data_IF_495813884026
#
_entry.id   IF_495813884026
#
_cell.length_a   1.000
_cell.length_b   1.000
_cell.length_c   1.000
_cell.angle_alpha   90.00
_cell.angle_beta   90.00
_cell.angle_gamma   90.00
#
_symmetry.space_group_name_H-M   'P 1'
#
loop_
_entity.id
_entity.type
_entity.pdbx_description
1 polymer ?
#
# COMPACT_ATOMS: atom_id res chain seq x y z
N UNK A 1 33.59 16.55 11.16
CA UNK A 1 33.05 17.98 10.72
C UNK A 1 34.57 18.51 11.44
N UNK A 2 35.73 19.52 10.60
CA UNK A 2 37.18 20.29 10.51
C UNK A 2 36.25 21.62 10.83
N UNK A 3 37.86 21.95 11.08
CA UNK A 3 37.31 23.70 11.86
C UNK A 3 36.51 24.16 10.23
N UNK A 4 35.55 24.01 10.15
CA UNK A 4 35.24 24.77 9.45
C UNK A 4 34.39 26.51 9.77
N UNK A 5 34.50 26.65 11.04
CA UNK A 5 34.20 28.11 11.68
C UNK A 5 35.18 28.97 11.19
N UNK A 6 35.08 30.24 10.25
CA UNK A 6 35.72 31.29 9.64
C UNK A 6 37.04 30.96 8.79
N UNK A 7 36.74 29.65 8.04
CA UNK A 7 37.22 29.11 7.22
C UNK A 7 37.04 29.33 5.68
N UNK A 8 37.65 30.04 4.95
CA UNK A 8 37.40 30.54 3.58
C UNK A 8 37.32 29.42 2.48
N UNK A 9 38.08 28.63 3.12
CA UNK A 9 37.51 26.97 2.40
C UNK A 9 36.37 26.19 2.13
N UNK A 10 35.33 26.61 2.77
CA UNK A 10 34.04 26.51 2.94
C UNK A 10 32.95 27.90 2.64
N UNK A 11 33.45 28.72 2.24
CA UNK A 11 32.87 30.24 1.77
C UNK A 11 31.70 30.09 0.84
N UNK A 12 31.77 28.52 0.23
CA UNK A 12 30.82 28.31 -0.75
C UNK A 12 29.56 27.21 0.13
N UNK A 13 29.52 27.08 1.04
CA UNK A 13 28.72 26.25 1.73
C UNK A 13 27.73 27.07 2.86
N UNK A 14 28.66 28.08 3.42
CA UNK A 14 27.56 28.66 4.54
C UNK A 14 26.70 29.81 4.25
N UNK A 15 26.08 29.83 5.19
CA UNK A 15 24.74 30.22 4.95
C UNK A 15 23.93 30.88 5.82
N UNK A 16 24.89 31.70 6.79
CA UNK A 16 24.82 32.99 7.44
C UNK A 16 25.82 33.24 7.38
N UNK A 17 25.96 35.00 7.83
CA UNK A 17 25.06 35.66 7.34
C UNK A 17 24.77 36.74 6.73
N UNK A 18 23.81 36.79 5.67
CA UNK A 18 24.26 37.59 4.60
C UNK A 18 24.06 39.12 4.47
N UNK A 19 24.39 39.74 6.17
CA UNK A 19 24.65 40.96 6.20
C UNK A 19 25.68 40.92 7.49
N UNK A 20 26.37 42.27 7.48
CA UNK A 20 27.32 42.88 8.69
C UNK A 20 26.76 43.33 9.67
N UNK A 21 25.78 43.79 9.24
CA UNK A 21 25.22 45.07 10.38
C UNK A 21 23.72 44.41 10.92
N UNK A 22 23.40 44.81 12.05
CA UNK A 22 22.31 44.34 13.00
C UNK A 22 21.03 45.38 12.46
N UNK A 23 19.57 44.61 11.93
CA UNK A 23 19.05 45.56 11.72
C UNK A 23 17.61 44.68 11.76
N UNK A 24 16.57 44.72 11.78
CA UNK A 24 15.38 43.98 12.00
C UNK A 24 15.05 42.69 12.75
N UNK A 25 16.47 42.69 13.75
CA UNK A 25 16.25 41.20 14.40
C UNK A 25 17.03 40.30 13.84
N UNK A 26 18.19 40.43 12.35
CA UNK A 26 18.50 39.27 12.07
C UNK A 26 20.37 39.53 12.41
N UNK A 27 20.99 38.37 12.85
CA UNK A 27 22.45 38.56 13.03
C UNK A 27 23.32 39.14 12.50
N UNK A 28 24.37 39.79 12.60
CA UNK A 28 25.05 40.40 11.88
C UNK A 28 26.73 38.78 11.72
N UNK A 29 26.96 39.17 11.11
CA UNK A 29 28.63 38.22 10.67
C UNK A 29 29.45 38.18 9.32
N UNK A 30 28.71 38.90 8.50
CA UNK A 30 29.36 38.17 7.49
C UNK A 30 28.79 36.89 7.17
N UNK A 31 28.69 36.25 5.91
CA UNK A 31 28.86 34.81 5.05
C UNK A 31 30.46 34.63 5.76
N UNK A 32 30.35 34.09 6.93
CA UNK A 32 31.54 33.25 7.86
C UNK A 32 31.24 32.30 8.48
N UNK A 33 30.63 31.81 9.38
CA UNK A 33 30.67 31.28 10.36
C UNK A 33 29.64 30.50 11.11
N UNK A 34 28.48 29.82 9.91
CA UNK A 34 27.23 29.13 10.23
C UNK A 34 26.57 28.40 8.65
N UNK A 35 26.32 27.19 9.15
CA UNK A 35 24.92 26.61 7.99
C UNK A 35 24.62 26.04 9.12
N UNK A 36 22.40 26.48 7.64
CA UNK A 36 21.68 25.56 8.53
C UNK A 36 21.52 24.10 8.76
N UNK A 37 21.46 23.41 9.77
CA UNK A 37 21.24 22.26 9.97
C UNK A 37 19.91 21.32 9.48
N UNK A 38 19.99 20.34 8.62
CA UNK A 38 18.68 19.72 8.61
C UNK A 38 18.49 18.76 9.43
N UNK A 39 17.92 18.72 10.59
CA UNK A 39 17.82 17.68 11.19
C UNK A 39 17.16 16.49 10.52
N UNK A 40 17.11 15.59 10.47
CA UNK A 40 16.66 14.02 10.38
C UNK A 40 16.09 13.10 11.72
N UNK A 41 15.10 12.55 11.72
CA UNK A 41 14.45 11.33 12.64
C UNK A 41 16.02 10.47 12.63
N UNK A 42 15.70 9.84 13.91
CA UNK A 42 16.78 8.46 14.10
C UNK A 42 16.37 7.28 12.92
N UNK A 43 14.74 7.40 12.85
CA UNK A 43 14.60 5.99 11.42
C UNK A 43 15.16 6.46 9.90
N UNK A 44 16.09 7.48 9.77
CA UNK A 44 16.20 8.08 8.58
C UNK A 44 17.81 7.85 8.64
N UNK A 45 18.46 8.12 10.11
CA UNK A 45 19.66 7.80 10.47
C UNK A 45 19.91 5.95 10.72
N UNK A 46 19.30 5.27 11.15
CA UNK A 46 19.63 4.04 11.35
C UNK A 46 19.05 3.30 10.13
N UNK A 47 18.68 3.57 9.15
CA UNK A 47 18.45 2.76 7.82
C UNK A 47 17.32 2.29 7.90
N UNK A 48 16.82 2.52 8.39
CA UNK A 48 15.10 1.88 8.21
C UNK A 48 13.85 2.77 7.17
N UNK A 49 14.88 3.78 6.77
CA UNK A 49 13.96 4.81 5.26
C UNK A 49 15.43 4.59 4.75
N UNK A 50 15.18 3.81 3.43
CA UNK A 50 16.51 4.64 2.78
C UNK A 50 16.71 5.73 1.74
N UNK A 51 16.47 7.34 2.54
CA UNK A 51 16.85 8.39 2.27
C UNK A 51 17.91 8.51 2.02
N UNK A 52 18.40 8.59 0.17
CA UNK A 52 19.44 9.54 0.10
C UNK A 52 19.75 10.73 -0.85
N UNK A 53 20.68 11.37 0.01
CA UNK A 53 20.94 12.55 -0.59
C UNK A 53 21.79 12.48 -2.27
N UNK A 54 20.55 13.30 -2.58
CA UNK A 54 21.05 13.58 -4.24
C UNK A 54 22.47 14.84 -4.53
N UNK A 55 23.47 13.48 -4.66
CA UNK A 55 24.58 14.23 -4.91
C UNK A 55 24.22 16.07 -5.44
N UNK A 56 25.42 16.71 -5.11
CA UNK A 56 25.82 17.91 -6.03
C UNK A 56 24.26 18.98 -5.70
N UNK A 57 23.23 19.00 -5.22
CA UNK A 57 21.83 19.53 -4.89
C UNK A 57 21.47 20.42 -4.15
N UNK A 58 22.97 20.19 -2.97
CA UNK A 58 23.04 21.59 -2.24
C UNK A 58 23.15 22.77 -2.29
N UNK A 59 22.32 23.53 -2.49
CA UNK A 59 22.25 25.53 -2.87
C UNK A 59 22.01 25.68 -2.18
N UNK A 60 23.09 26.73 -1.83
CA UNK A 60 23.04 27.85 -0.45
C UNK A 60 22.54 29.31 -1.68
N UNK A 61 21.57 29.39 -1.90
CA UNK A 61 20.86 30.23 -3.12
C UNK A 61 21.39 31.61 -2.32
N UNK A 62 21.82 32.46 -3.83
CA UNK A 62 22.67 33.74 -3.98
C UNK A 62 24.21 33.38 -2.77
N UNK A 63 24.72 32.42 -2.35
CA UNK A 63 26.02 32.16 -1.87
C UNK A 63 26.95 31.66 -3.06
N UNK A 64 27.77 32.89 -3.60
CA UNK A 64 28.69 32.70 -4.71
C UNK A 64 30.12 32.18 -4.08
N UNK A 65 30.23 32.04 -2.80
CA UNK A 65 31.57 31.77 -1.89
C UNK A 65 32.76 33.33 -2.37
N UNK A 66 32.44 34.16 -2.53
CA UNK A 66 33.17 35.46 -2.54
C UNK A 66 32.62 36.66 -1.33
N UNK A 67 31.91 35.92 -0.81
CA UNK A 67 31.25 37.10 0.54
C UNK A 67 31.25 36.93 1.60
N UNK A 68 32.97 36.14 1.66
CA UNK A 68 33.65 36.14 3.05
C UNK A 68 33.42 36.89 4.20
N UNK A 69 32.96 37.14 5.43
CA UNK A 69 33.26 38.13 6.38
C UNK A 69 32.54 39.10 5.66
N UNK A 70 31.62 39.17 4.87
CA UNK A 70 31.05 40.47 4.02
C UNK A 70 29.73 40.17 3.89
N UNK A 71 28.57 41.04 3.81
CA UNK A 71 27.67 41.09 3.51
C UNK A 71 27.44 40.49 2.24
N UNK A 72 26.31 39.48 2.31
CA UNK A 72 25.81 38.78 0.26
C UNK A 72 25.75 39.80 -0.96
N UNK A 73 25.43 41.05 -0.67
CA UNK A 73 25.32 42.20 -1.37
C UNK A 73 26.62 43.19 -1.47
N UNK A 74 27.78 42.95 -0.79
CA UNK A 74 28.74 43.66 -0.68
C UNK A 74 29.49 43.42 -2.01
N UNK A 75 29.30 44.69 -3.45
CA UNK A 75 30.05 44.82 -4.30
C UNK A 75 29.25 43.87 -5.56
N UNK A 76 29.84 42.81 -6.23
CA UNK A 76 29.14 42.07 -7.02
C UNK A 76 28.65 40.57 -7.05
N UNK A 77 27.79 40.30 -6.65
CA UNK A 77 27.40 38.58 -6.50
C UNK A 77 27.31 37.76 -7.76
N UNK A 78 27.81 37.34 -7.57
CA UNK A 78 27.79 36.15 -8.95
C UNK A 78 26.80 35.28 -9.42
N UNK A 79 26.48 34.66 -8.13
CA UNK A 79 25.25 33.25 -8.34
C UNK A 79 23.46 34.36 -8.42
N UNK A 80 23.58 36.29 -8.36
CA UNK A 80 21.92 36.18 -8.24
C UNK A 80 22.31 37.64 -8.52
N UNK A 81 21.43 38.50 -9.03
CA UNK A 81 21.98 39.77 -9.61
C UNK A 81 21.23 40.62 -8.58
N UNK A 82 21.75 41.72 -8.44
CA UNK A 82 22.33 42.60 -7.57
C UNK A 82 20.75 42.56 -6.57
N UNK A 83 19.35 43.25 -7.28
CA UNK A 83 18.78 43.17 -6.50
C UNK A 83 17.85 42.08 -5.78
N UNK A 84 18.51 40.35 -6.38
CA UNK A 84 18.14 39.55 -5.85
C UNK A 84 18.96 39.72 -4.26
N UNK A 85 20.25 40.02 -3.97
CA UNK A 85 21.38 40.16 -3.35
C UNK A 85 20.79 40.85 -2.26
N UNK A 86 20.43 42.20 -2.49
CA UNK A 86 19.81 43.45 -1.87
C UNK A 86 18.52 43.08 -1.00
N UNK A 87 17.79 41.95 -1.80
CA UNK A 87 16.74 41.34 -0.88
C UNK A 87 16.97 39.97 -0.27
N UNK A 88 17.63 39.09 -0.23
CA UNK A 88 18.19 38.78 0.52
C UNK A 88 18.92 38.99 1.75
N UNK A 89 19.80 40.12 1.35
CA UNK A 89 20.32 40.99 2.66
C UNK A 89 19.10 41.27 3.45
N UNK A 90 18.32 41.88 2.94
CA UNK A 90 16.98 42.38 4.03
C UNK A 90 16.07 41.41 4.23
N UNK A 91 15.57 41.00 4.18
CA UNK A 91 14.70 39.61 4.36
C UNK A 91 15.23 38.36 5.54
N UNK A 92 16.65 37.97 5.25
CA UNK A 92 16.49 37.09 5.87
C UNK A 92 17.93 36.99 6.67
N UNK A 93 18.23 36.58 8.29
CA UNK A 93 19.14 36.81 8.29
C UNK A 93 19.78 35.26 8.09
N UNK A 94 19.15 34.16 7.33
CA UNK A 94 20.05 33.17 6.61
C UNK A 94 19.60 33.16 5.22
N UNK A 95 20.63 32.25 4.19
CA UNK A 95 20.01 32.46 2.93
C UNK A 95 18.90 31.07 2.56
N UNK A 96 18.13 31.00 1.60
CA UNK A 96 17.41 29.89 1.46
C UNK A 96 18.46 28.72 1.49
N UNK A 97 18.65 27.32 1.81
CA UNK A 97 18.99 26.22 1.24
C UNK A 97 18.17 25.37 0.13
N UNK A 98 18.55 25.15 -0.54
CA UNK A 98 17.39 23.63 -1.38
C UNK A 98 18.81 22.77 -1.27
N UNK A 99 17.94 21.46 -1.33
CA UNK A 99 18.75 20.45 -1.17
C UNK A 99 17.71 18.99 -1.82
N UNK A 100 18.02 18.10 -2.63
CA UNK A 100 17.17 16.75 -3.26
C UNK A 100 17.33 16.04 -2.29
N UNK A 101 16.74 15.40 -2.20
CA UNK A 101 16.50 14.07 -1.28
C UNK A 101 16.23 13.09 -2.27
N UNK A 102 16.09 11.69 -3.01
CA UNK A 102 15.35 10.40 -3.01
C UNK A 102 15.10 8.97 -2.17
N UNK A 103 14.28 8.87 -2.27
CA UNK A 103 13.61 7.79 -1.50
C UNK A 103 13.57 6.52 -2.17
N UNK A 104 13.95 5.59 -1.65
CA UNK A 104 14.13 4.41 -2.31
C UNK A 104 12.95 3.76 -3.79
N UNK A 105 12.04 4.44 -3.56
CA UNK A 105 10.78 4.18 -4.85
C UNK A 105 10.35 5.16 -5.62
N UNK A 106 10.58 6.15 -6.03
CA UNK A 106 9.83 7.08 -6.64
C UNK A 106 8.90 8.08 -5.62
N UNK A 107 8.11 8.60 -6.85
CA UNK A 107 7.02 9.81 -5.70
C UNK A 107 6.18 8.56 -5.08
N UNK A 108 5.15 8.81 -4.12
CA UNK A 108 3.92 7.77 -4.08
C UNK A 108 2.98 7.82 -5.03
N UNK A 109 2.53 6.86 -5.26
CA UNK A 109 1.28 6.34 -6.47
C UNK A 109 0.14 7.54 -6.58
N UNK A 110 -0.68 8.12 -7.20
CA UNK A 110 -1.84 8.30 -7.29
C UNK A 110 -3.07 7.33 -6.87
N UNK A 111 -2.68 6.08 -7.64
CA UNK A 111 -3.26 4.46 -6.79
C UNK A 111 -3.49 4.53 -5.57
N UNK A 112 -4.74 3.89 -4.90
CA UNK A 112 -4.87 3.60 -4.03
C UNK A 112 -5.12 2.14 -3.78
N UNK A 113 -3.77 1.13 -3.36
CA UNK A 113 -3.69 -0.37 -3.09
C UNK A 113 -2.54 -0.60 -1.68
N UNK A 114 -3.30 -1.59 -1.02
CA UNK A 114 -3.09 -1.97 0.02
C UNK A 114 -2.86 -3.28 0.28
N UNK A 115 -1.59 -3.79 1.01
CA UNK A 115 -1.61 -5.13 1.40
C UNK A 115 -1.79 -5.40 2.80
N UNK A 116 -2.95 -6.98 2.54
CA UNK A 116 -3.98 -6.57 3.59
C UNK A 116 -3.78 -8.08 4.16
N UNK A 117 -2.53 -8.99 3.98
CA UNK A 117 -2.43 -10.33 3.91
C UNK A 117 -1.11 -10.79 3.61
N UNK A 118 0.01 -11.36 4.69
CA UNK A 118 0.89 -11.92 4.05
C UNK A 118 1.19 -13.69 4.44
N UNK A 119 1.93 -14.21 3.61
CA UNK A 119 1.86 -15.89 4.25
C UNK A 119 3.50 -15.67 4.03
N UNK A 120 4.46 -15.84 4.86
CA UNK A 120 5.86 -15.76 4.38
C UNK A 120 6.48 -16.88 4.96
N UNK A 121 6.14 -18.22 5.11
CA UNK A 121 6.50 -19.16 5.60
C UNK A 121 5.28 -20.51 6.10
N UNK A 122 4.77 -20.74 4.62
CA UNK A 122 3.67 -21.94 4.52
C UNK A 122 4.28 -22.89 5.73
N UNK A 123 3.56 -23.95 6.27
CA UNK A 123 3.83 -25.53 6.78
C UNK A 123 3.41 -26.35 5.95
N UNK A 124 2.53 -26.38 5.44
CA UNK A 124 1.37 -27.32 4.65
C UNK A 124 2.41 -27.72 3.07
N UNK A 125 3.08 -26.95 2.74
CA UNK A 125 3.91 -26.98 1.55
C UNK A 125 5.30 -25.93 1.47
N UNK A 126 5.82 -26.25 0.71
CA UNK A 126 7.45 -25.50 1.01
C UNK A 126 7.10 -24.26 0.16
N UNK A 127 7.70 -23.13 0.57
CA UNK A 127 8.19 -21.53 0.19
C UNK A 127 8.08 -21.67 -1.00
N UNK A 128 8.48 -22.23 -1.67
CA UNK A 128 8.68 -22.48 -3.49
C UNK A 128 7.34 -22.10 -3.86
N UNK A 129 6.25 -22.85 -2.85
CA UNK A 129 4.99 -22.99 -3.68
C UNK A 129 3.84 -22.36 -2.74
N UNK A 130 4.02 -22.13 -1.36
CA UNK A 130 3.01 -21.59 -0.55
C UNK A 130 3.07 -19.87 -0.39
N UNK A 131 3.73 -19.29 -0.72
CA UNK A 131 4.01 -18.01 0.15
C UNK A 131 3.07 -17.32 -1.36
N UNK A 132 2.05 -16.87 -0.53
CA UNK A 132 1.80 -15.13 -1.17
C UNK A 132 1.93 -14.24 -0.38
N UNK A 133 0.89 -13.13 -0.73
CA UNK A 133 0.35 -11.84 -0.27
C UNK A 133 -0.93 -11.35 -0.79
N UNK A 134 -1.31 -10.53 -0.09
CA UNK A 134 -2.77 -9.71 -0.53
C UNK A 134 -2.46 -8.37 -0.82
N UNK A 135 -3.64 -8.20 -2.00
CA UNK A 135 -4.05 -6.75 -1.76
C UNK A 135 -5.34 -6.28 -2.22
N UNK A 136 -5.20 -4.86 -1.57
CA UNK A 136 -6.77 -4.38 -1.95
C UNK A 136 -7.10 -3.82 -1.97
N UNK A 137 -7.81 -2.88 -3.40
CA UNK A 137 -8.20 -1.67 -4.58
C UNK A 137 -8.52 -0.75 -2.67
N UNK A 138 -8.04 0.39 -2.81
CA UNK A 138 -9.10 0.83 -1.96
C UNK A 138 -9.72 2.34 -3.10
N UNK A 139 -9.38 2.43 -3.69
CA UNK A 139 -9.61 3.28 -4.72
C UNK A 139 -10.86 3.29 -5.02
N UNK A 140 -11.62 4.22 -5.85
CA UNK A 140 -12.97 4.66 -6.71
C UNK A 140 -13.03 3.90 -7.68
N UNK A 141 -11.59 3.79 -8.82
CA UNK A 141 -11.42 2.95 -9.63
C UNK A 141 -11.10 1.48 -9.84
N UNK A 142 -11.06 0.96 -10.85
CA UNK A 142 -10.69 -0.04 -11.28
C UNK A 142 -9.06 0.07 -11.72
N UNK A 143 -8.22 -0.42 -11.34
CA UNK A 143 -6.48 -0.43 -11.55
C UNK A 143 -6.59 -1.96 -12.48
N UNK A 144 -5.71 -1.57 -13.37
CA UNK A 144 -4.94 -2.88 -13.99
C UNK A 144 -3.19 -2.86 -13.56
N UNK A 145 -2.60 -3.67 -13.07
CA UNK A 145 -1.29 -3.78 -12.94
C UNK A 145 -0.38 -4.07 -13.75
N UNK A 146 -0.93 -3.64 -15.13
CA UNK A 146 -0.01 -4.69 -16.32
C UNK A 146 1.01 -3.37 -16.67
N UNK A 147 2.46 -3.59 -16.22
CA UNK A 147 3.43 -2.37 -16.08
C UNK A 147 3.97 -2.58 -14.43
N UNK A 148 2.99 -3.11 -13.63
CA UNK A 148 3.80 -2.53 -12.03
C UNK A 148 4.69 -3.71 -11.89
N UNK A 149 5.18 -3.37 -10.95
CA UNK A 149 6.96 -4.17 -10.21
C UNK A 149 6.07 -4.25 -9.43
N UNK A 150 6.41 -5.85 -8.38
CA UNK A 150 6.78 -6.10 -7.04
C UNK A 150 8.01 -6.37 -7.00
N UNK A 151 8.60 -6.19 -5.91
CA UNK A 151 9.69 -6.19 -5.57
C UNK A 151 10.26 -6.58 -3.66
N UNK A 152 11.42 -6.75 -3.56
CA UNK A 152 11.98 -6.40 -2.04
C UNK A 152 12.88 -5.54 -2.43
N UNK A 153 13.75 -5.32 -1.03
CA UNK A 153 15.16 -4.34 -1.44
C UNK A 153 15.89 -4.65 -1.95
N UNK A 154 16.03 -6.13 -2.55
CA UNK A 154 16.93 -7.15 -3.00
C UNK A 154 17.48 -6.43 -4.51
N UNK A 155 17.55 -7.56 -5.21
CA UNK A 155 17.43 -7.60 -6.37
C UNK A 155 16.34 -8.37 -6.99
N UNK A 156 15.44 -9.28 -6.34
CA UNK A 156 14.50 -9.79 -6.59
C UNK A 156 13.40 -8.94 -6.85
N UNK A 157 13.15 -9.27 -8.61
CA UNK A 157 12.08 -8.23 -8.74
C UNK A 157 11.20 -8.75 -9.65
N UNK A 158 10.06 -8.54 -9.73
CA UNK A 158 9.05 -9.30 -10.96
C UNK A 158 7.90 -7.92 -11.35
N UNK A 159 8.17 -7.91 -12.36
CA UNK A 159 7.37 -6.89 -13.49
C UNK A 159 5.97 -7.98 -14.05
N UNK A 160 4.77 -7.51 -13.74
CA UNK A 160 3.58 -8.04 -14.09
C UNK A 160 3.52 -7.52 -15.65
N UNK A 161 3.56 -8.47 -16.54
CA UNK A 161 3.39 -8.26 -17.64
C UNK A 161 2.55 -8.20 -18.31
N UNK A 162 0.97 -8.72 -17.86
CA UNK A 162 -0.12 -9.40 -17.89
C UNK A 162 -1.31 -8.21 -17.38
N UNK A 163 -2.36 -7.89 -18.26
CA UNK A 163 -3.34 -7.29 -17.76
C UNK A 163 -4.06 -8.02 -16.93
N UNK A 164 -3.79 -7.19 -15.27
CA UNK A 164 -5.08 -8.22 -14.43
C UNK A 164 -5.28 -6.38 -13.61
N UNK A 165 -6.51 -6.60 -13.35
CA UNK A 165 -7.64 -5.86 -12.94
C UNK A 165 -8.36 -5.75 -11.46
N UNK A 166 -7.92 -5.08 -10.87
CA UNK A 166 -8.66 -5.17 -9.22
C UNK A 166 -10.01 -3.85 -9.18
N UNK A 167 -10.70 -4.39 -9.11
CA UNK A 167 -12.03 -3.16 -8.98
C UNK A 167 -12.01 -2.73 -7.18
N UNK A 168 -12.80 -1.86 -7.36
CA UNK A 168 -12.82 -1.01 -6.18
C UNK A 168 -13.15 -1.91 -4.78
N UNK A 169 -12.66 -2.05 -3.67
CA UNK A 169 -12.68 -3.28 -2.67
C UNK A 169 -12.82 -4.58 -2.82
N UNK A 170 -12.09 -5.00 -3.79
CA UNK A 170 -11.21 -6.40 -4.69
C UNK A 170 -10.10 -6.69 -3.83
N UNK A 171 -9.61 -7.62 -3.09
CA UNK A 171 -8.95 -8.64 -2.90
C UNK A 171 -8.64 -9.10 -4.07
N UNK A 172 -7.00 -9.01 -3.95
CA UNK A 172 -6.24 -10.34 -5.12
C UNK A 172 -4.94 -10.62 -4.33
N UNK A 173 -5.05 -12.08 -4.56
CA UNK A 173 -3.76 -13.16 -4.06
C UNK A 173 -2.65 -13.12 -4.92
N UNK A 174 -1.69 -12.72 -4.78
CA UNK A 174 -0.28 -12.81 -5.34
C UNK A 174 0.79 -14.05 -5.31
N UNK A 175 0.54 -15.00 -5.57
CA UNK A 175 1.43 -16.27 -5.15
C UNK A 175 2.69 -16.68 -6.16
N UNK A 176 3.11 -17.24 -5.46
CA UNK A 176 4.47 -18.44 -6.51
C UNK A 176 3.48 -19.84 -7.20
N UNK A 177 2.38 -20.07 -6.87
CA UNK A 177 2.19 -21.15 -8.00
C UNK A 177 0.76 -21.54 -8.07
N UNK A 178 0.21 -21.40 -9.07
CA UNK A 178 -1.50 -21.46 -8.82
C UNK A 178 -2.26 -22.53 -9.27
N UNK A 179 -1.38 -23.35 -9.22
CA UNK A 179 -1.67 -24.81 -8.94
C UNK A 179 -2.48 -25.39 -7.58
N UNK A 180 -3.82 -25.56 -7.35
CA UNK A 180 -4.29 -25.22 -5.91
C UNK A 180 -3.67 -26.75 -5.12
N UNK A 181 -3.65 -27.67 -6.16
CA UNK A 181 -3.73 -28.99 -5.42
C UNK A 181 -2.15 -29.18 -4.94
N UNK A 182 -1.00 -28.31 -5.39
CA UNK A 182 0.54 -28.46 -4.88
C UNK A 182 0.70 -26.76 -4.34
N UNK A 183 0.08 -25.92 -4.02
CA UNK A 183 0.44 -24.47 -2.96
C UNK A 183 -0.28 -24.32 -2.18
N UNK A 184 -0.61 -25.47 -1.34
CA UNK A 184 -1.47 -25.35 -0.05
C UNK A 184 -2.71 -24.99 -0.05
N UNK A 185 -3.43 -24.79 -1.33
CA UNK A 185 -4.89 -24.77 -1.26
C UNK A 185 -5.41 -23.39 -1.28
N UNK A 186 -4.75 -22.60 -1.45
CA UNK A 186 -5.11 -21.09 -1.81
C UNK A 186 -5.33 -20.49 -3.31
N UNK A 187 -6.38 -19.98 -3.60
CA UNK A 187 -6.45 -19.71 -5.27
C UNK A 187 -5.45 -18.42 -5.79
N UNK A 188 -4.46 -18.68 -6.58
CA UNK A 188 -3.72 -17.36 -6.68
C UNK A 188 -4.47 -16.43 -7.84
N UNK A 189 -4.31 -15.16 -7.77
CA UNK A 189 -5.33 -14.76 -8.70
C UNK A 189 -4.07 -14.18 -9.85
N UNK A 190 -2.99 -13.80 -9.81
CA UNK A 190 -1.67 -13.42 -10.36
C UNK A 190 -0.32 -14.47 -9.60
N UNK A 191 0.34 -15.08 -10.62
CA UNK A 191 1.65 -15.78 -10.20
C UNK A 191 2.70 -14.79 -10.61
N UNK A 192 3.80 -14.76 -9.37
CA UNK A 192 5.04 -14.11 -9.40
C UNK A 192 6.06 -15.61 -9.63
N UNK A 193 7.19 -15.22 -10.10
CA UNK A 193 8.17 -16.39 -9.82
C UNK A 193 10.09 -15.84 -9.58
N UNK A 194 9.73 -14.51 -9.90
CA UNK A 194 11.10 -13.93 -9.41
C UNK A 194 11.14 -13.17 -7.97
N UNK A 195 10.29 -13.22 -7.68
CA UNK A 195 10.15 -12.83 -5.87
C UNK A 195 9.94 -13.60 -4.80
N UNK A 196 10.65 -13.74 -3.71
CA UNK A 196 10.44 -14.64 -2.39
C UNK A 196 9.83 -14.06 -1.44
N UNK A 197 9.43 -14.70 -0.57
CA UNK A 197 9.21 -13.72 0.81
C UNK A 197 10.25 -14.65 1.64
N UNK A 198 10.72 -13.87 2.87
CA UNK A 198 11.70 -13.98 3.79
C UNK A 198 11.22 -14.86 4.94
N UNK A 199 11.67 -15.69 5.53
CA UNK A 199 11.26 -16.45 6.51
C UNK A 199 11.59 -15.81 7.83
N UNK A 200 12.19 -14.96 8.13
CA UNK A 200 12.86 -14.04 8.94
C UNK A 200 13.03 -12.18 9.20
N UNK A 201 12.77 -12.18 7.86
CA UNK A 201 12.33 -10.22 7.93
C UNK A 201 12.44 -10.22 5.99
N UNK A 202 11.80 -9.32 5.57
CA UNK A 202 11.48 -9.40 4.31
C UNK A 202 10.66 -7.94 4.18
N UNK A 203 11.06 -7.73 2.66
CA UNK A 203 9.84 -6.20 2.66
C UNK A 203 9.25 -6.89 1.24
N UNK A 204 8.03 -6.26 0.74
CA UNK A 204 7.37 -6.28 -0.53
C UNK A 204 6.80 -4.82 -0.45
N UNK A 205 7.29 -4.28 -2.07
CA UNK A 205 7.26 -3.00 -2.51
C UNK A 205 6.34 -3.23 -3.20
N UNK A 206 5.26 -2.77 -3.99
CA UNK A 206 4.85 -2.33 -4.94
C UNK A 206 4.64 -0.82 -5.76
N UNK A 207 5.84 -1.32 -6.84
CA UNK A 207 6.09 0.33 -7.86
C UNK A 207 4.95 0.32 -8.81
N UNK A 208 4.12 1.54 -9.13
CA UNK A 208 3.38 1.73 -10.78
C UNK A 208 3.93 1.40 -11.37
N UNK A 209 3.40 1.80 -13.19
CA UNK A 209 4.30 1.78 -14.05
C UNK A 209 4.70 3.11 -14.59
N UNK A 210 4.64 4.22 -13.56
CA UNK A 210 5.40 5.40 -13.45
C UNK A 210 6.70 5.82 -12.78
N UNK A 211 6.69 4.34 -12.11
CA UNK A 211 8.07 4.16 -11.24
C UNK A 211 7.85 4.81 -10.12
N UNK A 212 6.50 4.87 -9.47
CA UNK A 212 6.10 5.56 -8.32
C UNK A 212 5.59 4.05 -6.94
N UNK A 213 5.92 4.50 -5.56
CA UNK A 213 5.47 3.80 -4.66
C UNK A 213 4.04 3.26 -4.43
N UNK A 214 3.56 2.65 -4.35
CA UNK A 214 1.82 2.07 -4.31
C UNK A 214 1.72 2.39 -3.45
N UNK A 215 2.46 1.18 -2.65
CA UNK A 215 2.74 0.51 -0.75
C UNK A 215 3.73 -0.26 -0.64
N UNK A 216 4.22 -0.08 0.29
CA UNK A 216 5.18 -1.14 0.92
C UNK A 216 5.20 -1.43 2.11
N UNK A 217 5.62 -2.90 2.41
CA UNK A 217 5.49 -3.55 4.28
C UNK A 217 6.95 -3.89 4.09
N UNK A 218 7.79 -3.77 5.62
CA UNK A 218 8.98 -4.51 5.91
C UNK A 218 8.72 -4.80 6.94
N UNK A 219 8.76 -6.52 7.39
CA UNK A 219 8.67 -7.16 8.42
C UNK A 219 9.35 -7.82 8.86
N UNK A 220 9.18 -8.62 9.87
CA UNK A 220 10.27 -8.78 10.96
C UNK A 220 9.93 -10.22 11.78
N UNK A 221 10.56 -10.88 12.86
CA UNK A 221 10.11 -11.91 12.96
C UNK A 221 9.41 -10.90 15.05
N UNK A 222 9.51 -9.82 14.69
CA UNK A 222 8.65 -9.20 15.60
C UNK A 222 7.05 -8.89 15.25
N UNK A 223 6.44 -9.43 13.79
CA UNK A 223 5.54 -9.48 13.29
C UNK A 223 4.61 -10.63 13.44
N UNK A 224 3.36 -10.88 13.79
CA UNK A 224 2.77 -11.77 14.26
C UNK A 224 2.03 -13.13 13.23
N UNK A 225 3.44 -13.88 13.00
CA UNK A 225 3.53 -14.78 11.61
C UNK A 225 4.11 -15.70 12.23
N UNK A 226 3.84 -17.25 11.80
CA UNK A 226 4.70 -18.74 12.58
C UNK A 226 4.77 -19.19 11.22
N UNK A 227 5.07 -19.95 11.61
CA UNK A 227 5.15 -21.63 10.37
C UNK A 227 3.09 -21.90 10.22
N UNK A 228 3.66 -21.98 9.15
CA UNK A 228 2.08 -21.98 8.50
C UNK A 228 0.75 -20.86 8.83
N UNK A 229 1.34 -19.98 9.38
CA UNK A 229 0.25 -18.90 9.57
C UNK A 229 0.60 -17.30 9.48
N UNK A 230 -0.15 -17.04 8.59
CA UNK A 230 -0.26 -15.49 7.73
C UNK A 230 -0.48 -14.78 8.56
N UNK A 231 0.06 -13.01 8.47
CA UNK A 231 -0.18 -12.00 8.99
C UNK A 231 -1.21 -11.52 8.28
N UNK A 232 -2.17 -10.49 8.62
CA UNK A 232 -3.08 -9.87 8.39
C UNK A 232 -3.29 -8.14 9.23
N UNK A 233 -3.53 -7.36 7.99
CA UNK A 233 -3.51 -5.89 8.26
C UNK A 233 -4.67 -5.51 9.12
N UNK A 234 -4.87 -5.29 10.60
CA UNK A 234 -5.54 -4.87 11.41
C UNK A 234 -6.78 -3.64 10.87
N UNK A 235 -5.94 -2.92 10.39
CA UNK A 235 -6.97 -1.73 10.04
C UNK A 235 -6.01 -1.12 8.78
N UNK A 236 -6.62 -0.76 7.61
CA UNK A 236 -6.66 -0.20 6.46
C UNK A 236 -5.74 1.02 6.73
N UNK A 237 -5.95 1.87 7.49
CA UNK A 237 -5.45 3.13 7.57
C UNK A 237 -4.38 3.70 8.49
N UNK A 238 -3.59 2.14 9.07
CA UNK A 238 -2.73 1.76 10.26
C UNK A 238 -1.35 1.65 9.58
N UNK A 239 -0.63 2.26 10.11
CA UNK A 239 0.97 2.34 8.96
C UNK A 239 1.27 0.96 9.31
N UNK A 240 1.76 -0.21 7.80
CA UNK A 240 1.99 -1.19 7.88
C UNK A 240 2.81 -1.78 7.77
N UNK A 241 4.08 -0.48 8.13
CA UNK A 241 5.32 -1.24 8.35
C UNK A 241 5.77 -0.85 10.19
N UNK A 242 4.51 -1.01 11.11
CA UNK A 242 4.57 -1.10 12.80
C UNK A 242 3.72 -3.08 12.83
N UNK A 243 4.69 -3.84 13.38
CA UNK A 243 4.19 -5.19 14.08
C UNK A 243 3.03 -5.15 14.52
N UNK A 244 2.55 -4.17 15.23
CA UNK A 244 1.36 -3.62 16.30
C UNK A 244 0.28 -3.38 15.34
N UNK A 245 0.33 -2.97 14.22
CA UNK A 245 -1.03 -2.85 13.02
C UNK A 245 -1.29 -3.99 12.48
N UNK A 246 -0.15 -5.30 12.79
CA UNK A 246 -1.13 -6.75 12.40
C UNK A 246 -1.22 -7.57 13.01
N UNK A 247 -2.04 -8.81 13.31
CA UNK A 247 -2.33 -9.58 13.82
C UNK A 247 -2.55 -10.98 12.90
N UNK A 248 -2.13 -12.29 13.74
CA UNK A 248 -2.21 -13.87 13.22
C UNK A 248 -3.45 -14.10 13.09
N UNK A 249 -3.43 -14.56 11.62
CA UNK A 249 -4.67 -15.26 11.11
C UNK A 249 -5.04 -16.71 12.12
N UNK A 250 -6.07 -16.78 11.85
CA UNK A 250 -6.96 -18.42 12.90
C UNK A 250 -7.70 -18.78 11.88
N UNK A 251 -7.72 -18.78 10.42
CA UNK A 251 -8.48 -19.42 9.76
C UNK A 251 -7.98 -20.31 9.41
N UNK A 252 -8.06 -21.34 9.23
CA UNK A 252 -7.45 -22.70 7.97
C UNK A 252 -8.01 -22.36 6.64
N UNK A 253 -7.20 -22.51 5.62
CA UNK A 253 -7.78 -22.91 4.28
C UNK A 253 -6.93 -23.80 3.63
N UNK A 254 -7.18 -24.50 3.02
CA UNK A 254 -6.59 -25.32 2.04
C UNK A 254 -6.41 -26.68 2.71
N UNK A 255 -5.08 -26.84 2.59
CA UNK A 255 -4.59 -28.48 3.19
C UNK A 255 -3.75 -27.95 4.80
N UNK A 256 -4.30 -26.36 5.20
CA UNK A 256 -4.08 -26.04 6.39
C UNK A 256 -3.39 -25.53 7.52
N UNK A 257 -2.82 -24.29 6.46
CA UNK A 257 -2.42 -23.19 6.83
C UNK A 257 -3.26 -22.16 7.12
N UNK A 258 -2.98 -21.13 8.06
CA UNK A 258 -4.03 -20.59 8.16
C UNK A 258 -3.59 -18.97 7.56
N UNK A 259 -4.83 -18.50 7.62
CA UNK A 259 -5.24 -17.26 6.41
C UNK A 259 -6.62 -17.10 5.88
N UNK A 260 -6.58 -15.86 5.29
CA UNK A 260 -7.86 -15.83 4.50
C UNK A 260 -7.65 -15.43 2.93
N UNK A 261 -7.24 -15.92 2.36
CA UNK A 261 -6.48 -15.34 0.88
C UNK A 261 -7.83 -15.44 0.18
N UNK A 262 -7.98 -14.19 -0.36
CA UNK A 262 -8.98 -13.94 -1.31
C UNK A 262 -10.02 -12.85 -0.50
N UNK A 263 -10.08 -12.93 0.39
CA UNK A 263 -11.14 -12.72 1.48
C UNK A 263 -10.28 -11.50 2.52
N UNK A 264 -10.93 -10.61 3.05
CA UNK A 264 -10.99 -9.77 4.24
C UNK A 264 -10.71 -10.44 5.50
N UNK A 265 -9.65 -10.66 6.44
CA UNK A 265 -9.25 -11.17 8.18
C UNK A 265 -10.75 -11.21 8.46
N UNK A 266 -11.75 -10.31 8.08
CA UNK A 266 -12.95 -10.43 9.20
C UNK A 266 -14.14 -10.89 8.34
N UNK A 267 -13.81 -11.77 7.51
CA UNK A 267 -15.11 -12.64 6.87
C UNK A 267 -15.29 -13.45 8.00
N UNK A 268 -16.53 -13.35 8.72
CA UNK A 268 -17.09 -14.31 9.84
C UNK A 268 -17.38 -15.20 9.38
N UNK A 269 -16.86 -16.22 8.46
CA UNK A 269 -17.58 -17.39 8.14
C UNK A 269 -17.32 -18.59 8.51
N UNK A 270 -16.47 -18.82 9.65
CA UNK A 270 -15.99 -19.50 10.45
C UNK A 270 -16.76 -19.55 12.09
N UNK A 271 -17.59 -20.14 13.02
CA UNK A 271 -18.36 -19.65 14.05
C UNK A 271 -17.31 -20.20 15.18
N UNK A 272 -17.71 -19.05 16.43
CA UNK A 272 -17.93 -18.88 17.47
C UNK A 272 -16.78 -18.24 19.11
N UNK A 273 -17.80 -17.26 19.37
CA UNK A 273 -17.64 -16.46 20.62
C UNK A 273 -16.37 -15.22 20.89
N UNK A 274 -16.44 -14.05 20.60
CA UNK A 274 -16.56 -13.17 21.34
C UNK A 274 -17.50 -11.50 20.70
N UNK A 275 -17.59 -11.08 21.77
CA UNK A 275 -18.71 -10.07 21.88
C UNK A 275 -18.98 -9.01 20.80
N UNK A 276 -20.31 -8.64 20.08
CA UNK A 276 -20.86 -7.46 20.04
C UNK A 276 -20.36 -6.11 19.57
N UNK A 277 -19.11 -5.84 18.76
CA UNK A 277 -18.54 -4.78 17.84
C UNK A 277 -18.37 -5.09 16.24
N UNK A 278 -18.93 -6.25 15.42
CA UNK A 278 -18.69 -6.72 14.40
C UNK A 278 -20.07 -7.68 13.74
N UNK A 279 -21.23 -7.26 13.90
CA UNK A 279 -21.88 -7.36 13.36
C UNK A 279 -22.45 -6.13 12.84
N UNK A 280 -22.97 -6.67 11.18
CA UNK A 280 -23.04 -5.24 10.17
C UNK A 280 -24.26 -5.02 10.83
N UNK A 281 -24.00 -3.70 10.73
CA UNK A 281 -25.64 -2.56 10.91
C UNK A 281 -26.79 -2.93 9.85
N UNK A 282 -26.30 -3.41 8.33
CA UNK A 282 -27.22 -3.17 7.53
C UNK A 282 -27.15 -4.70 6.97
N UNK A 283 -28.07 -5.25 5.50
CA UNK A 283 -28.34 -6.15 4.66
C UNK A 283 -27.60 -5.05 3.72
N UNK A 284 -26.85 -6.06 3.23
CA UNK A 284 -26.06 -5.92 2.12
C UNK A 284 -25.86 -6.54 1.25
N UNK A 285 -25.96 -6.32 0.00
CA UNK A 285 -25.40 -7.46 -1.25
C UNK A 285 -24.10 -6.62 -1.90
N UNK A 286 -22.48 -7.75 -1.40
CA UNK A 286 -21.16 -6.98 -2.14
C UNK A 286 -21.06 -7.90 -3.34
N UNK A 287 -20.78 -7.13 -4.48
CA UNK A 287 -19.89 -7.29 -5.74
C UNK A 287 -19.79 -8.94 -5.13
N UNK A 288 -20.61 -9.84 -6.23
CA UNK A 288 -19.74 -11.07 -6.86
C UNK A 288 -18.45 -11.56 -7.18
N UNK A 289 -17.61 -11.96 -6.92
CA UNK A 289 -16.38 -11.94 -7.22
C UNK A 289 -16.10 -13.89 -7.66
N UNK A 290 -15.92 -14.38 -8.95
CA UNK A 290 -15.44 -13.47 -10.40
C UNK A 290 -16.42 -13.08 -11.24
N UNK A 291 -16.45 -11.80 -11.55
CA UNK A 291 -17.87 -11.08 -12.29
C UNK A 291 -17.11 -10.41 -13.40
N UNK A 292 -17.01 -10.61 -14.82
CA UNK A 292 -17.29 -11.50 -15.03
C UNK A 292 -16.66 -12.89 -14.62
N UNK A 293 -17.66 -13.65 -14.58
CA UNK A 293 -16.97 -15.41 -14.50
C UNK A 293 -17.28 -16.52 -15.15
N UNK A 294 -16.43 -17.56 -14.89
CA UNK A 294 -16.44 -18.75 -15.57
C UNK A 294 -15.94 -20.32 -15.03
N UNK A 295 -17.02 -21.38 -14.70
CA UNK A 295 -18.36 -21.19 -14.40
C UNK A 295 -18.49 -20.50 -12.75
N UNK A 296 -17.89 -20.16 -12.12
CA UNK A 296 -17.98 -20.06 -10.71
C UNK A 296 -18.19 -18.45 -10.43
N UNK A 297 -18.85 -18.46 -9.73
CA UNK A 297 -18.38 -17.02 -8.88
C UNK A 297 -19.34 -17.01 -7.36
N UNK A 298 -18.25 -16.54 -6.49
CA UNK A 298 -19.05 -16.21 -5.22
C UNK A 298 -20.26 -14.94 -5.00
N UNK A 299 -20.56 -15.07 -3.91
CA UNK A 299 -22.11 -14.32 -3.73
C UNK A 299 -22.07 -13.65 -2.49
N UNK A 300 -21.44 -12.77 -1.84
CA UNK A 300 -21.13 -12.21 -0.56
C UNK A 300 -22.34 -11.58 0.30
N UNK A 301 -22.48 -11.41 0.87
CA UNK A 301 -23.78 -10.77 1.92
C UNK A 301 -23.39 -10.20 2.96
N UNK A 302 -24.22 -9.51 4.11
CA UNK A 302 -24.19 -9.42 5.03
C UNK A 302 -25.18 -9.08 6.04
N UNK A 303 -26.17 -9.93 7.04
CA UNK A 303 -27.46 -9.46 7.75
C UNK A 303 -26.95 -9.15 8.74
N UNK A 304 -27.50 -8.22 9.12
CA UNK A 304 -27.79 -7.27 10.47
C UNK A 304 -28.37 -8.26 11.91
N UNK A 305 -29.35 -8.94 11.37
CA UNK A 305 -29.91 -9.37 12.39
C UNK A 305 -30.72 -11.14 12.02
N UNK A 306 -31.16 -11.87 12.86
CA UNK A 306 -31.25 -13.43 11.88
C UNK A 306 -32.48 -13.03 11.51
N UNK A 307 -32.61 -13.23 10.40
CA UNK A 307 -33.82 -13.19 9.39
C UNK A 307 -33.91 -14.15 8.13
N UNK A 308 -35.13 -14.82 7.90
CA UNK A 308 -35.57 -15.62 7.05
C UNK A 308 -34.68 -14.57 5.83
N UNK A 309 -34.11 -14.98 4.68
CA UNK A 309 -33.44 -14.76 3.30
C UNK A 309 -33.59 -15.48 1.98
N UNK A 310 -33.61 -15.09 1.46
CA UNK A 310 -33.59 -15.59 0.40
C UNK A 310 -33.16 -14.90 -0.80
N UNK A 311 -31.76 -15.89 -1.66
CA UNK A 311 -31.14 -15.71 -2.92
C UNK A 311 -31.28 -16.29 -3.96
N UNK A 312 -31.65 -15.83 -5.02
CA UNK A 312 -32.04 -16.29 -6.52
C UNK A 312 -31.47 -15.76 -7.49
N UNK A 313 -31.19 -16.72 -8.68
CA UNK A 313 -30.25 -16.18 -9.87
C UNK A 313 -31.54 -15.90 -10.89
N UNK A 314 -31.57 -14.99 -11.34
CA UNK A 314 -32.52 -15.15 -12.57
C UNK A 314 -31.57 -14.44 -14.45
N UNK A 315 -32.46 -15.66 -15.42
CA UNK A 315 -31.99 -14.78 -16.16
C UNK A 315 -32.29 -13.39 -16.79
N UNK A 316 -32.15 -13.17 -17.71
CA UNK A 316 -32.56 -11.49 -18.29
C UNK A 316 -34.30 -11.63 -18.62
N UNK A 317 -34.93 -12.87 -18.93
CA UNK A 317 -36.40 -12.55 -19.30
C UNK A 317 -36.78 -12.61 -17.64
N UNK A 318 -36.46 -12.07 -16.51
CA UNK A 318 -36.70 -12.34 -15.12
C UNK A 318 -37.35 -14.10 -15.16
N UNK A 319 -37.25 -15.23 -15.52
CA UNK A 319 -36.54 -16.67 -15.06
C UNK A 319 -36.14 -16.83 -14.00
N UNK A 320 -36.27 -17.72 -13.13
CA UNK A 320 -35.62 -18.19 -12.02
C UNK A 320 -34.71 -19.33 -13.26
N UNK A 321 -33.62 -18.98 -12.50
CA UNK A 321 -32.48 -20.01 -13.05
C UNK A 321 -31.62 -21.16 -11.82
N UNK A 322 -31.78 -20.26 -10.44
CA UNK A 322 -31.42 -21.15 -9.40
C UNK A 322 -31.87 -20.52 -7.81
N UNK A 323 -32.25 -21.19 -7.02
CA UNK A 323 -32.16 -20.77 -5.43
C UNK A 323 -31.32 -21.11 -4.93
N UNK A 324 -29.99 -20.29 -4.93
CA UNK A 324 -28.63 -20.50 -3.77
C UNK A 324 -29.33 -20.58 -2.01
N UNK A 325 -30.06 -20.31 -1.50
CA UNK A 325 -30.57 -20.15 -0.26
C UNK A 325 -31.98 -19.61 -0.02
N UNK A 326 -32.51 -20.56 0.74
CA UNK A 326 -34.02 -20.28 1.17
C UNK A 326 -34.09 -20.79 2.68
N UNK A 327 -33.60 -20.07 3.33
CA UNK A 327 -34.06 -20.36 4.99
C UNK A 327 -33.93 -18.96 5.82
N UNK A 328 -33.59 -19.58 7.29
CA UNK A 328 -33.25 -18.70 8.71
C UNK A 328 -32.11 -18.38 8.35
N UNK A 329 -30.98 -17.21 8.24
CA UNK A 329 -29.77 -17.08 8.26
C UNK A 329 -29.50 -16.21 9.35
N UNK A 330 -28.10 -16.77 10.42
CA UNK A 330 -27.70 -15.79 11.55
C UNK A 330 -27.33 -14.58 10.95
N UNK A 331 -26.86 -13.51 12.03
CA UNK A 331 -26.18 -12.36 11.62
C UNK A 331 -24.97 -12.83 11.17
N UNK A 332 -24.25 -12.15 10.46
CA UNK A 332 -22.54 -11.67 9.96
C UNK A 332 -22.94 -11.96 8.62
N UNK A 333 -21.29 -11.93 8.46
CA UNK A 333 -21.33 -11.96 6.78
C UNK A 333 -21.46 -13.54 6.38
N UNK A 334 -21.64 -13.62 5.05
CA UNK A 334 -22.04 -14.72 4.41
C UNK A 334 -21.31 -14.97 3.06
N UNK A 335 -21.33 -16.34 2.40
CA UNK A 335 -20.74 -16.34 1.29
C UNK A 335 -21.60 -17.64 0.36
N UNK A 336 -22.22 -17.55 -0.61
CA UNK A 336 -22.76 -18.41 -1.63
C UNK A 336 -22.06 -18.64 -3.05
N UNK A 337 -21.80 -19.67 -3.32
CA UNK A 337 -21.40 -20.21 -4.71
C UNK A 337 -22.37 -20.59 -5.52
N UNK A 338 -22.04 -19.86 -6.65
CA UNK A 338 -23.22 -19.96 -7.84
C UNK A 338 -22.38 -20.54 -8.68
N UNK A 339 -22.57 -21.96 -9.38
CA UNK A 339 -22.01 -22.70 -9.78
C UNK A 339 -22.47 -22.75 -11.50
N UNK A 340 -22.34 -22.41 -12.35
CA UNK A 340 -23.08 -22.07 -13.58
C UNK A 340 -22.62 -22.90 -14.63
N UNK A 341 -22.37 -24.22 -14.79
CA UNK A 341 -21.86 -25.22 -15.39
C UNK A 341 -22.48 -25.80 -16.69
N UNK A 342 -23.71 -25.71 -16.22
CA UNK A 342 -25.11 -25.73 -17.44
C UNK A 342 -25.78 -24.43 -18.31
N UNK A 343 -25.39 -23.47 -17.65
CA UNK A 343 -26.05 -21.73 -18.29
C UNK A 343 -25.21 -21.63 -19.07
N UNK A 344 -26.08 -20.73 -20.06
CA UNK A 344 -25.16 -20.11 -21.05
C UNK A 344 -24.47 -19.14 -20.90
N UNK A 345 -23.25 -18.64 -21.57
CA UNK A 345 -22.99 -17.34 -21.13
C UNK A 345 -24.15 -16.15 -21.99
N UNK A 346 -24.10 -15.00 -20.58
CA UNK A 346 -24.89 -13.96 -20.58
C UNK A 346 -25.01 -13.39 -19.49
N UNK A 347 -25.95 -12.45 -19.33
CA UNK A 347 -26.16 -11.54 -18.26
C UNK A 347 -27.27 -12.10 -17.74
N UNK A 348 -26.97 -12.33 -16.07
CA UNK A 348 -27.78 -12.92 -14.93
C UNK A 348 -27.87 -11.93 -13.66
N UNK A 349 -28.86 -12.00 -13.22
CA UNK A 349 -29.19 -11.25 -12.20
C UNK A 349 -29.40 -12.31 -10.72
N UNK A 350 -28.31 -12.05 -9.39
CA UNK A 350 -28.72 -12.13 -8.22
C UNK A 350 -29.92 -11.86 -7.57
N UNK A 351 -30.80 -11.93 -6.25
CA UNK A 351 -31.52 -11.07 -5.80
C UNK A 351 -31.35 -11.73 -4.78
N UNK A 352 -31.10 -10.83 -3.52
CA UNK A 352 -31.11 -11.10 -1.97
C UNK A 352 -32.54 -10.16 -1.71
N UNK A 353 -33.75 -11.30 -0.94
CA UNK A 353 -34.63 -10.89 -0.22
C UNK A 353 -34.31 -11.05 1.41
N UNK A 354 -34.19 -9.84 2.05
CA UNK A 354 -34.27 -10.07 3.66
C UNK A 354 -35.40 -9.10 3.98
N UNK A 355 -35.92 -9.53 5.23
CA UNK A 355 -36.90 -8.45 5.73
C UNK A 355 -38.08 -7.25 5.24
N UNK A 356 -37.93 -7.58 3.89
CA UNK A 356 -39.01 -6.82 2.85
C UNK A 356 -38.07 -5.64 2.57
N UNK A 357 -36.32 -5.78 2.16
CA UNK A 357 -35.79 -5.76 1.11
C UNK A 357 -35.03 -6.22 0.17
N UNK A 358 -35.00 -5.50 -0.96
CA UNK A 358 -34.58 -6.56 -2.17
C UNK A 358 -33.47 -5.56 -2.19
N UNK A 359 -31.96 -6.56 -2.59
CA UNK A 359 -31.00 -6.26 -3.14
C UNK A 359 -30.72 -6.99 -4.39
N UNK A 360 -30.09 -6.09 -5.32
CA UNK A 360 -29.65 -6.86 -7.13
C UNK A 360 -28.53 -6.55 -7.23
N UNK A 361 -27.55 -7.79 -7.82
CA UNK A 361 -26.93 -7.14 -8.26
C UNK A 361 -26.61 -7.85 -10.05
N UNK A 362 -26.18 -7.21 -11.00
CA UNK A 362 -25.92 -7.96 -12.48
C UNK A 362 -24.72 -9.22 -12.42
N UNK A 363 -25.07 -10.64 -12.86
CA UNK A 363 -23.70 -10.52 -12.91
C UNK A 363 -23.42 -11.38 -14.71
N UNK A 364 -21.87 -11.52 -15.00
CA UNK A 364 -21.95 -11.77 -16.44
C UNK A 364 -21.28 -13.17 -16.68
N UNK A 365 -22.04 -14.60 -17.02
CA UNK A 365 -21.20 -15.52 -17.14
C UNK A 365 -20.85 -15.58 -18.62
N UNK A 366 -18.90 -15.64 -18.44
CA UNK A 366 -18.57 -15.71 -19.74
C UNK A 366 -18.22 -17.31 -20.46
N UNK A 367 -18.40 -18.25 -21.13
CA UNK A 367 -17.74 -19.20 -21.60
C UNK A 367 -16.72 -19.29 -22.21
#
# INVERSE_FOLDING_TARGET
IGHWHNNNAFADVHTQSPRTTQFGGGAPGGMDDRFDWIFVSAAVLEDSYDMTYVHDTYIAFGNDGQHFNQAINSGTNSAVSQTIADALHAASDHLPVFASFQFPGGYASDSQLIITEIMPNPAAVSDSRGEWFEILNTDSIVIDLNGWTIMDQGNDTHVITTSIEIAPGQYMVLGRNGNEAENGGYIADYIYSSFQLGNTEDEIIIIDGDDNIVDNVSYDNTFPYTSGVSMYLKNITYNSNLDTSWAASFSAYGDGDMGTPGRAWNDTTTIAVIADDFLPVEVKLFPSYPNPFNPRTNISLSIANAAFIKVSIYDVNGRLVDNLYDSMITPGYHQLVWQATNNASGIYFVLLESGGQIKTQKLLLMK
#
